data_IF_338628511531
#
_entry.id   IF_338628511531
#
_cell.length_a   1.000
_cell.length_b   1.000
_cell.length_c   1.000
_cell.angle_alpha   90.00
_cell.angle_beta   90.00
_cell.angle_gamma   90.00
#
_symmetry.space_group_name_H-M   'P 1'
#
loop_
_entity.id
_entity.type
_entity.pdbx_description
1 polymer ?
#
# COMPACT_ATOMS: atom_id res chain seq x y z
N UNK A 1 38.52 28.53 -24.41
CA UNK A 1 37.08 28.10 -24.93
C UNK A 1 36.47 27.14 -24.07
N UNK A 2 35.21 27.43 -23.13
CA UNK A 2 34.53 26.62 -21.94
C UNK A 2 33.10 26.55 -22.18
N UNK A 3 32.61 25.70 -23.09
CA UNK A 3 31.50 25.01 -22.95
C UNK A 3 31.00 23.81 -23.70
N UNK A 4 30.11 23.10 -23.30
CA UNK A 4 28.92 22.39 -23.21
C UNK A 4 28.78 21.22 -22.41
N UNK A 5 28.91 20.95 -21.13
CA UNK A 5 28.57 19.60 -20.32
C UNK A 5 26.84 19.35 -19.83
N UNK A 6 26.37 21.11 -19.65
CA UNK A 6 25.10 21.08 -19.29
C UNK A 6 23.85 20.33 -20.78
N UNK A 7 23.81 19.99 -21.66
CA UNK A 7 23.00 19.99 -22.32
C UNK A 7 22.57 18.42 -22.46
N UNK A 8 23.30 17.79 -21.94
CA UNK A 8 23.45 16.20 -21.87
C UNK A 8 22.51 16.03 -20.89
N UNK A 9 22.84 16.09 -19.53
CA UNK A 9 21.63 16.06 -18.41
C UNK A 9 20.42 16.39 -18.58
N UNK A 10 20.51 17.44 -18.92
CA UNK A 10 19.23 18.17 -19.80
C UNK A 10 17.99 17.08 -20.54
N UNK A 11 18.67 16.99 -21.31
CA UNK A 11 18.14 15.98 -22.59
C UNK A 11 17.94 14.47 -22.12
N UNK A 12 18.84 13.97 -20.77
CA UNK A 12 18.65 12.43 -20.11
C UNK A 12 17.20 12.83 -19.33
N UNK A 13 16.90 14.00 -18.75
CA UNK A 13 15.86 14.56 -17.46
C UNK A 13 14.45 14.44 -18.41
N UNK A 14 14.56 15.29 -19.64
CA UNK A 14 13.56 14.93 -20.44
C UNK A 14 12.83 13.81 -21.12
N UNK A 15 13.71 13.06 -21.50
CA UNK A 15 13.82 11.28 -21.97
C UNK A 15 13.00 11.24 -20.99
N UNK A 16 13.25 10.42 -19.77
CA UNK A 16 12.72 9.97 -18.59
C UNK A 16 11.39 9.90 -17.91
N UNK A 17 11.41 11.73 -17.97
CA UNK A 17 9.87 12.39 -17.91
C UNK A 17 8.78 12.11 -19.16
N UNK A 18 9.07 11.69 -20.28
CA UNK A 18 8.83 11.44 -21.31
C UNK A 18 8.27 9.84 -21.22
N UNK A 19 8.85 9.32 -20.43
CA UNK A 19 8.79 7.77 -20.41
C UNK A 19 7.83 7.06 -19.34
N UNK A 20 7.92 8.23 -18.31
CA UNK A 20 7.16 8.25 -16.81
C UNK A 20 5.38 8.38 -17.60
N UNK A 21 5.72 9.95 -18.15
CA UNK A 21 4.20 10.41 -18.73
C UNK A 21 3.70 9.11 -19.75
N UNK A 22 4.28 8.11 -20.27
CA UNK A 22 4.35 7.13 -21.55
C UNK A 22 3.43 6.34 -20.52
N UNK A 23 4.20 5.32 -19.65
CA UNK A 23 3.52 4.55 -18.45
C UNK A 23 2.86 5.21 -18.00
N UNK A 24 2.18 6.36 -17.28
CA UNK A 24 0.99 6.96 -16.84
C UNK A 24 -0.11 6.77 -17.55
N UNK A 25 -0.18 7.24 -18.46
CA UNK A 25 -1.16 7.17 -19.89
C UNK A 25 -1.85 5.88 -20.18
N UNK A 26 -0.25 5.17 -20.39
CA UNK A 26 -0.76 2.85 -20.50
C UNK A 26 -1.72 2.33 -19.42
N UNK A 27 -1.13 3.08 -18.48
CA UNK A 27 -1.58 2.35 -16.81
C UNK A 27 -3.25 3.31 -16.82
N UNK A 28 -3.87 3.84 -17.63
CA UNK A 28 -4.78 4.54 -17.39
C UNK A 28 -6.05 4.07 -18.65
N UNK A 29 -5.37 3.74 -20.14
CA UNK A 29 -6.02 2.70 -21.07
C UNK A 29 -6.61 1.50 -20.59
N UNK A 30 -6.15 1.04 -18.87
CA UNK A 30 -6.63 -0.59 -18.99
C UNK A 30 -7.89 -0.27 -18.13
N UNK A 31 -8.62 0.79 -17.42
CA UNK A 31 -8.98 0.89 -16.71
C UNK A 31 -10.72 1.43 -17.73
N UNK A 32 -11.09 0.99 -18.46
CA UNK A 32 -12.61 0.99 -18.82
C UNK A 32 -13.19 -0.38 -19.13
N UNK A 33 -14.04 -0.95 -18.88
CA UNK A 33 -15.37 -1.37 -18.97
C UNK A 33 -16.59 -0.16 -19.03
N UNK A 34 -17.45 0.13 -20.48
CA UNK A 34 -18.19 0.46 -20.05
C UNK A 34 -19.75 0.43 -19.16
N UNK A 35 -20.33 0.38 -18.40
CA UNK A 35 -21.75 0.81 -17.54
C UNK A 35 -22.17 1.00 -18.46
N UNK A 36 -23.67 -0.22 -19.36
CA UNK A 36 -24.05 -0.15 -20.45
C UNK A 36 -25.48 -0.15 -19.21
N UNK A 37 -26.00 0.93 -19.02
CA UNK A 37 -27.37 1.00 -19.12
C UNK A 37 -28.76 -0.01 -19.12
N UNK A 38 -29.40 -0.28 -18.14
CA UNK A 38 -30.60 -1.11 -17.86
C UNK A 38 -31.60 -1.25 -19.05
N UNK A 39 -32.49 -2.41 -19.19
CA UNK A 39 -33.17 -2.76 -19.89
C UNK A 39 -34.02 -3.88 -18.90
N UNK A 40 -35.43 -3.56 -18.29
CA UNK A 40 -35.98 -4.36 -18.03
C UNK A 40 -37.01 -5.59 -18.92
N UNK A 41 -37.49 -6.33 -18.14
CA UNK A 41 -38.48 -7.31 -18.47
C UNK A 41 -38.45 -8.24 -17.58
N UNK A 42 -39.60 -8.96 -17.39
CA UNK A 42 -40.22 -10.31 -16.07
C UNK A 42 -40.49 -11.44 -16.71
N UNK A 43 -40.33 -12.44 -15.39
CA UNK A 43 -41.04 -13.60 -15.65
C UNK A 43 -39.51 -15.02 -15.01
N UNK A 44 -40.20 -15.53 -13.99
CA UNK A 44 -41.20 -16.10 -13.50
C UNK A 44 -41.19 -17.16 -11.97
N UNK A 45 -41.81 -17.11 -11.26
CA UNK A 45 -41.29 -17.38 -9.62
C UNK A 45 -41.30 -19.49 -10.60
N UNK A 46 -40.58 -19.72 -9.33
CA UNK A 46 -40.58 -20.88 -8.39
C UNK A 46 -39.55 -20.77 -7.16
N UNK A 47 -40.05 -20.57 -5.91
CA UNK A 47 -39.64 -20.73 -4.24
C UNK A 47 -39.60 -21.98 -4.07
N UNK A 48 -38.91 -22.03 -2.30
CA UNK A 48 -37.51 -22.37 -1.97
C UNK A 48 -37.24 -24.23 -0.97
N UNK A 49 -36.70 -24.37 -0.71
CA UNK A 49 -35.34 -24.11 0.14
C UNK A 49 -34.30 -24.91 -0.07
N UNK A 50 -33.07 -24.08 0.16
CA UNK A 50 -31.55 -24.54 0.31
C UNK A 50 -30.64 -23.45 0.57
N UNK A 51 -30.39 -23.35 2.31
CA UNK A 51 -29.72 -22.21 2.82
C UNK A 51 -28.62 -22.78 2.77
N UNK A 52 -27.85 -21.91 1.47
CA UNK A 52 -26.31 -22.17 1.30
C UNK A 52 -25.73 -20.66 0.53
N UNK A 53 -26.42 -19.76 1.23
CA UNK A 53 -26.31 -18.46 1.11
C UNK A 53 -25.76 -17.76 2.47
N UNK A 54 -24.37 -16.83 2.90
CA UNK A 54 -24.43 -16.28 3.59
C UNK A 54 -23.66 -16.91 4.99
N UNK A 55 -22.06 -17.44 4.86
CA UNK A 55 -21.44 -17.93 6.07
C UNK A 55 -20.19 -17.10 5.61
N UNK A 56 -19.77 -16.96 4.25
CA UNK A 56 -18.82 -15.75 4.31
C UNK A 56 -18.63 -14.58 4.57
N UNK A 57 -18.85 -14.67 6.08
CA UNK A 57 -18.75 -13.00 6.80
C UNK A 57 -16.97 -12.45 6.77
N UNK A 58 -16.43 -12.11 5.74
CA UNK A 58 -15.40 -11.92 5.50
C UNK A 58 -14.86 -10.64 7.31
N UNK A 59 -13.73 -10.63 7.98
CA UNK A 59 -13.37 -10.26 9.16
C UNK A 59 -13.23 -8.76 8.53
N UNK A 60 -13.97 -7.95 9.43
CA UNK A 60 -13.82 -6.26 9.36
C UNK A 60 -12.90 -5.64 9.48
N UNK A 61 -12.05 -5.43 8.23
CA UNK A 61 -10.72 -4.44 7.60
C UNK A 61 -10.72 -3.33 8.29
N UNK A 62 -10.13 -3.43 9.50
CA UNK A 62 -9.73 -1.72 9.80
C UNK A 62 -8.44 -0.90 9.34
N UNK A 63 -8.49 0.24 8.98
CA UNK A 63 -7.31 0.72 8.29
C UNK A 63 -6.66 1.78 9.59
N UNK A 64 -5.93 1.48 9.82
CA UNK A 64 -5.33 1.78 10.88
C UNK A 64 -3.74 3.10 10.19
N UNK A 65 -3.52 4.34 10.62
CA UNK A 65 -2.67 5.43 10.06
C UNK A 65 -1.75 5.60 10.90
N UNK A 66 -0.54 5.34 11.25
CA UNK A 66 0.31 5.17 12.07
C UNK A 66 1.27 6.41 11.68
N UNK A 67 2.17 7.37 12.51
CA UNK A 67 3.16 8.71 12.33
C UNK A 67 4.07 7.75 12.68
N UNK A 68 5.25 8.09 12.15
CA UNK A 68 6.71 7.13 12.77
C UNK A 68 7.69 8.06 12.13
N UNK A 69 9.00 7.81 13.11
CA UNK A 69 10.02 8.70 12.27
C UNK A 69 10.53 8.67 10.64
N UNK A 70 10.94 9.19 10.47
CA UNK A 70 11.36 8.77 8.76
C UNK A 70 12.31 8.09 8.23
N UNK A 71 13.71 7.77 9.48
CA UNK A 71 14.15 7.10 9.45
C UNK A 71 13.66 5.04 9.50
N UNK A 72 12.18 5.42 10.11
CA UNK A 72 12.05 3.78 10.60
C UNK A 72 10.81 3.56 9.41
N UNK A 73 10.22 4.39 9.03
CA UNK A 73 9.47 4.58 7.34
C UNK A 73 10.68 3.69 6.32
N UNK A 74 11.60 4.48 6.14
CA UNK A 74 12.41 3.87 5.24
C UNK A 74 13.12 2.18 5.89
N UNK A 75 13.15 1.86 6.96
CA UNK A 75 13.76 0.62 7.07
C UNK A 75 12.63 -0.18 6.41
N UNK A 76 11.26 0.23 6.77
CA UNK A 76 10.48 -1.12 6.25
C UNK A 76 10.12 -1.18 4.91
N UNK A 77 10.77 0.00 4.14
CA UNK A 77 10.70 -0.02 2.58
C UNK A 77 12.02 -0.90 2.73
N UNK A 78 12.95 -0.93 2.58
CA UNK A 78 14.12 -1.82 2.84
C UNK A 78 14.12 -2.81 2.75
N UNK A 79 13.14 -3.30 4.00
CA UNK A 79 13.37 -4.88 4.18
C UNK A 79 12.34 -5.16 3.53
N UNK A 80 11.19 -4.81 2.82
CA UNK A 80 10.13 -5.44 1.65
C UNK A 80 11.16 -5.11 -0.05
N UNK A 81 12.31 -4.62 0.36
CA UNK A 81 13.08 -5.12 -1.14
C UNK A 81 14.21 -6.04 -0.74
N UNK A 82 14.70 -6.02 0.65
CA UNK A 82 15.08 -7.18 0.91
C UNK A 82 14.63 -8.90 0.57
N UNK A 83 12.78 -8.64 1.59
CA UNK A 83 12.67 -9.96 0.98
C UNK A 83 12.15 -10.49 -0.41
N UNK A 84 11.87 -8.85 -0.99
CA UNK A 84 11.95 -9.20 -2.54
C UNK A 84 12.66 -9.62 -3.56
N UNK A 85 14.14 -9.44 -3.29
CA UNK A 85 15.19 -9.86 -3.74
C UNK A 85 15.40 -11.66 -3.35
N UNK A 86 14.95 -12.30 -2.14
CA UNK A 86 14.30 -13.43 -2.28
C UNK A 86 13.43 -14.15 -2.81
N UNK A 87 12.85 -13.10 -3.55
CA UNK A 87 11.35 -13.64 -4.20
C UNK A 87 9.57 -13.56 -3.54
N UNK A 88 10.25 -13.02 -2.62
CA UNK A 88 8.87 -12.78 -1.35
C UNK A 88 8.46 -11.59 -1.72
N UNK A 89 7.34 -11.33 -2.38
CA UNK A 89 6.92 -9.72 -2.87
C UNK A 89 5.79 -9.77 -1.61
N UNK A 90 6.26 -8.55 -0.88
CA UNK A 90 4.85 -8.69 0.56
C UNK A 90 4.67 -6.64 0.43
N UNK A 91 3.79 -6.86 0.55
CA UNK A 91 2.62 -5.18 1.40
C UNK A 91 3.15 -4.92 2.46
N UNK A 92 3.15 -3.89 2.38
CA UNK A 92 3.50 -2.88 3.97
C UNK A 92 2.59 -3.44 5.16
N UNK A 93 1.03 -3.88 4.93
CA UNK A 93 -0.08 -4.04 6.06
C UNK A 93 0.87 -5.83 6.03
N UNK A 94 1.19 -6.33 5.52
CA UNK A 94 1.46 -7.83 5.71
C UNK A 94 2.52 -7.76 6.32
N UNK A 95 3.97 -7.25 6.04
CA UNK A 95 5.39 -7.12 6.97
C UNK A 95 4.88 -6.92 8.38
N UNK A 96 4.12 -5.36 8.72
CA UNK A 96 3.27 -5.40 10.14
C UNK A 96 2.46 -6.05 10.71
N UNK A 97 2.21 -6.70 10.16
CA UNK A 97 1.29 -8.02 10.64
C UNK A 97 2.44 -9.22 11.09
N UNK A 98 2.76 -9.47 10.50
CA UNK A 98 3.87 -10.52 10.70
C UNK A 98 5.11 -10.01 11.97
N UNK A 99 5.63 -8.30 11.82
CA UNK A 99 5.80 -8.38 12.82
C UNK A 99 5.24 -8.22 14.30
N UNK A 100 3.78 -8.00 13.97
CA UNK A 100 2.62 -8.14 15.50
C UNK A 100 3.01 -9.85 15.66
N UNK A 101 2.66 -10.64 14.70
CA UNK A 101 2.60 -11.81 15.24
C UNK A 101 3.76 -12.19 16.18
N UNK A 102 5.35 -11.78 15.19
CA UNK A 102 6.23 -11.94 16.38
C UNK A 102 7.03 -11.38 18.03
N UNK A 103 6.36 -9.95 17.96
CA UNK A 103 6.04 -9.33 19.06
C UNK A 103 4.92 -10.17 19.77
N UNK A 104 3.24 -10.64 19.28
CA UNK A 104 3.10 -11.60 20.23
C UNK A 104 2.84 -13.24 20.93
N UNK A 105 4.52 -13.56 19.95
CA UNK A 105 5.17 -14.69 20.58
C UNK A 105 5.74 -14.21 22.00
N UNK A 106 6.43 -13.20 22.48
CA UNK A 106 6.92 -12.30 23.17
C UNK A 106 6.65 -12.48 24.76
N UNK A 107 7.37 -12.26 25.50
CA UNK A 107 6.99 -12.23 27.12
C UNK A 107 6.82 -10.32 27.11
N UNK A 108 5.59 -10.01 28.00
CA UNK A 108 4.79 -8.61 28.00
C UNK A 108 5.59 -7.71 28.31
N UNK A 109 6.65 -8.03 29.76
CA UNK A 109 8.08 -7.31 30.49
C UNK A 109 8.81 -7.04 29.08
N UNK A 110 9.60 -8.16 28.27
CA UNK A 110 10.07 -7.58 26.86
C UNK A 110 9.06 -6.91 26.23
N UNK A 111 8.35 -6.95 25.88
CA UNK A 111 7.33 -5.93 24.95
C UNK A 111 7.52 -5.10 25.41
N UNK A 112 7.28 -4.50 26.85
CA UNK A 112 7.84 -3.17 27.56
C UNK A 112 8.75 -2.47 27.69
N UNK A 113 9.96 -3.29 27.75
CA UNK A 113 11.28 -2.90 27.38
C UNK A 113 11.56 -2.03 26.11
N UNK A 114 11.43 -2.90 25.17
CA UNK A 114 11.32 -2.63 24.04
C UNK A 114 10.22 -1.48 23.58
N UNK A 115 9.46 -1.56 24.07
CA UNK A 115 8.55 -0.31 23.88
C UNK A 115 9.09 0.93 24.56
N UNK A 116 9.83 0.84 25.81
CA UNK A 116 10.05 1.87 26.62
C UNK A 116 11.30 2.62 26.03
N UNK A 117 12.42 1.44 25.14
CA UNK A 117 13.81 2.37 24.32
C UNK A 117 13.41 3.19 22.73
N UNK A 118 11.86 2.85 22.70
CA UNK A 118 11.64 3.31 21.07
C UNK A 118 11.79 5.28 21.78
N UNK A 119 12.24 5.90 20.35
CA UNK A 119 12.15 7.43 20.17
C UNK A 119 10.50 7.82 20.21
N UNK A 120 10.70 8.68 21.26
CA UNK A 120 9.37 10.00 21.51
C UNK A 120 9.08 9.88 19.82
N UNK A 121 7.96 9.49 19.35
CA UNK A 121 7.51 10.28 17.73
C UNK A 121 6.62 11.95 18.72
N UNK A 122 7.22 12.61 17.78
CA UNK A 122 6.18 14.09 18.02
C UNK A 122 5.46 13.98 17.50
N UNK A 123 4.24 14.17 17.27
CA UNK A 123 3.13 14.08 16.38
C UNK A 123 3.17 15.61 16.50
N UNK A 124 3.46 15.57 15.13
CA UNK A 124 3.76 17.25 14.29
C UNK A 124 2.01 18.04 14.73
N UNK A 125 2.73 19.16 15.45
CA UNK A 125 1.70 20.22 15.78
C UNK A 125 0.98 20.64 14.63
N UNK A 126 -0.65 20.00 14.58
CA UNK A 126 -1.43 20.34 13.09
C UNK A 126 -1.34 22.04 13.21
N UNK A 127 -0.94 22.94 12.45
CA UNK A 127 -1.54 24.02 12.26
C UNK A 127 -3.32 24.22 12.22
N UNK A 128 -4.05 24.47 13.04
CA UNK A 128 -5.26 23.95 12.82
C UNK A 128 -5.65 25.25 11.48
N UNK A 129 -6.30 24.63 10.61
CA UNK A 129 -6.30 25.69 9.10
C UNK A 129 -7.67 25.77 9.45
#
# INVERSE_FOLDING_TARGET
MSATTGGLKSKLRETLKQEDAALAERGRAVAKPDAEKRADAPALDTAPPGEADRLDKHEKVERDSFSMPAREHKRIKALREALGKEGVLVSKSELLRAGLALLAARDTGEIARLVAALPTVEKGKRKKR
#
